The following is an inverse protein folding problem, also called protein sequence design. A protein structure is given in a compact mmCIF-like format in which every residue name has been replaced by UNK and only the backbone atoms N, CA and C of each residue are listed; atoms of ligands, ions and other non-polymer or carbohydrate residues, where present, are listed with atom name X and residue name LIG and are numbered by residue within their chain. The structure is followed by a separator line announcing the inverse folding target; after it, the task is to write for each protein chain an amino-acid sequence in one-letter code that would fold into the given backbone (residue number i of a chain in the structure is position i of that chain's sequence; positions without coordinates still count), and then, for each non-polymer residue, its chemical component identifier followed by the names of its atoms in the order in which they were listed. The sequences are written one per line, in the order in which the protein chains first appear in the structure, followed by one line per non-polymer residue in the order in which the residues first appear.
data_IF_702491154359
#
_entry.id   IF_702491154359
#
_cell.length_a   1.000
_cell.length_b   1.000
_cell.length_c   1.000
_cell.angle_alpha   90.00
_cell.angle_beta   90.00
_cell.angle_gamma   90.00
#
_symmetry.space_group_name_H-M   'P 1'
#
loop_
_entity.id
_entity.type
_entity.pdbx_description
1 polymer ?
#
# COMPACT_ATOMS: atom_id res chain seq x y z
N UNK A 1 1.88 18.97 28.99
CA UNK A 1 1.13 17.55 28.78
C UNK A 1 0.14 16.97 29.23
N UNK A 2 -1.35 16.24 28.98
CA UNK A 2 -1.83 15.51 29.37
C UNK A 2 -1.45 14.54 29.87
N UNK A 3 -1.61 13.52 30.88
CA UNK A 3 -0.83 12.57 31.30
C UNK A 3 -1.85 10.90 30.90
N UNK A 4 -1.51 9.91 30.15
CA UNK A 4 -2.72 8.85 30.40
C UNK A 4 -3.25 8.70 31.76
N UNK A 5 -2.90 9.09 32.62
CA UNK A 5 -3.26 9.07 34.18
C UNK A 5 -4.32 9.60 34.56
N UNK A 6 -4.23 10.65 33.75
CA UNK A 6 -5.32 11.96 33.89
C UNK A 6 -6.57 11.75 32.81
N UNK A 7 -6.32 11.06 31.59
CA UNK A 7 -7.15 10.65 30.73
C UNK A 7 -6.93 9.72 30.12
N UNK A 8 -7.20 8.44 30.43
CA UNK A 8 -7.62 6.93 30.79
C UNK A 8 -8.27 6.81 29.34
N UNK A 9 -7.44 6.25 28.55
CA UNK A 9 -8.37 5.87 27.18
C UNK A 9 -8.59 4.23 27.38
N UNK A 10 -9.99 4.23 26.92
CA UNK A 10 -10.84 3.07 27.07
C UNK A 10 -11.05 2.28 25.70
N UNK A 11 -11.51 1.46 25.49
CA UNK A 11 -12.28 0.26 24.87
C UNK A 11 -13.45 1.04 23.73
N UNK A 12 -14.19 1.92 24.71
CA UNK A 12 -15.47 3.29 23.82
C UNK A 12 -14.83 4.16 23.40
N UNK A 13 -13.47 4.67 23.79
CA UNK A 13 -12.80 6.20 22.93
C UNK A 13 -12.55 5.78 21.67
N UNK A 14 -11.38 4.36 21.65
CA UNK A 14 -11.36 4.24 20.56
C UNK A 14 -12.28 3.64 19.58
N UNK A 15 -12.87 2.57 20.04
CA UNK A 15 -14.40 2.57 18.95
C UNK A 15 -14.95 3.73 18.22
N UNK A 16 -14.92 4.77 19.33
CA UNK A 16 -15.98 6.17 18.29
C UNK A 16 -14.43 6.46 17.85
N UNK A 17 -13.63 6.10 17.49
CA UNK A 17 -12.79 6.89 16.38
C UNK A 17 -12.49 5.60 15.43
N UNK A 18 -12.38 4.57 15.27
CA UNK A 18 -12.70 3.39 14.41
C UNK A 18 -13.96 3.95 13.69
N UNK A 19 -15.01 4.27 14.47
CA UNK A 19 -16.63 4.57 13.66
C UNK A 19 -15.96 5.83 12.61
N UNK A 20 -15.52 7.02 13.35
CA UNK A 20 -15.22 8.03 12.46
C UNK A 20 -14.16 7.80 11.27
N UNK A 21 -13.42 6.67 11.54
CA UNK A 21 -12.07 6.59 10.92
C UNK A 21 -12.61 5.71 9.47
N UNK A 22 -13.54 4.68 9.63
CA UNK A 22 -14.47 4.08 9.02
C UNK A 22 -15.53 5.14 7.83
N UNK A 23 -15.57 5.72 8.38
CA UNK A 23 -16.81 6.86 7.51
C UNK A 23 -16.04 8.09 7.21
N UNK A 24 -14.58 8.25 6.76
CA UNK A 24 -13.76 9.47 6.69
C UNK A 24 -13.53 9.17 5.45
N UNK A 25 -14.09 9.78 4.30
CA UNK A 25 -14.21 10.19 2.75
C UNK A 25 -13.00 11.14 2.49
N UNK A 26 -12.57 10.92 1.35
CA UNK A 26 -11.57 11.64 0.71
C UNK A 26 -11.93 13.01 0.35
N UNK A 27 -11.53 13.84 0.56
CA UNK A 27 -11.94 15.35 0.02
C UNK A 27 -11.40 15.52 -1.38
N UNK A 28 -12.50 15.86 -2.32
CA UNK A 28 -12.16 15.94 -3.95
C UNK A 28 -11.22 16.48 -4.09
N UNK A 29 -11.21 18.52 -3.32
CA UNK A 29 -9.95 19.08 -4.04
C UNK A 29 -8.65 19.09 -3.01
N UNK A 30 -8.23 18.05 -2.49
CA UNK A 30 -7.29 18.23 -1.39
C UNK A 30 -6.43 17.50 -2.11
N UNK A 31 -5.20 17.69 -2.52
CA UNK A 31 -3.67 17.62 -2.93
C UNK A 31 -3.57 15.96 -2.23
N UNK A 32 -2.38 15.08 -2.79
CA UNK A 32 -2.37 13.94 -2.08
C UNK A 32 -1.20 14.66 -1.03
N UNK A 33 -0.54 15.29 -1.11
CA UNK A 33 0.33 15.97 -0.48
C UNK A 33 -0.34 16.58 1.07
N UNK A 34 -1.44 17.64 0.63
CA UNK A 34 -1.74 18.06 1.88
C UNK A 34 -2.32 16.98 3.30
N UNK A 35 -3.02 16.31 1.76
CA UNK A 35 -4.13 15.22 2.27
C UNK A 35 -3.18 14.13 3.72
N UNK A 36 -1.97 14.08 2.89
CA UNK A 36 -0.67 12.84 3.89
C UNK A 36 -0.27 13.28 5.14
N UNK A 37 0.23 14.99 4.67
CA UNK A 37 0.33 15.48 6.09
C UNK A 37 -0.48 15.95 7.10
N UNK A 38 -2.16 16.05 6.54
CA UNK A 38 -3.15 16.28 8.05
C UNK A 38 -3.14 15.01 8.59
N UNK A 39 -3.85 13.55 7.43
CA UNK A 39 -4.11 12.56 8.30
C UNK A 39 -2.83 11.81 8.73
N UNK A 40 -1.86 12.39 8.74
CA UNK A 40 -0.71 11.58 9.99
C UNK A 40 -0.52 12.36 10.98
N UNK A 41 -0.68 14.01 10.74
CA UNK A 41 -1.04 14.99 12.17
C UNK A 41 -2.34 14.42 12.78
N UNK A 42 -3.14 14.11 11.95
CA UNK A 42 -5.02 13.26 12.83
C UNK A 42 -4.26 12.03 13.55
N UNK A 43 -3.71 11.15 12.49
CA UNK A 43 -3.40 9.83 13.60
C UNK A 43 -2.24 9.63 14.64
N UNK A 44 -1.55 10.96 14.80
CA UNK A 44 -0.87 10.91 15.24
C UNK A 44 -1.32 11.69 17.01
N UNK A 45 -2.36 11.64 17.06
CA UNK A 45 -2.93 12.33 18.32
C UNK A 45 -4.50 11.57 18.75
N UNK A 46 -4.71 10.69 17.79
CA UNK A 46 -5.79 9.19 18.02
C UNK A 46 -5.33 8.74 18.83
N UNK A 47 -6.05 7.75 19.71
CA UNK A 47 -5.80 6.19 20.79
C UNK A 47 -4.99 6.35 21.16
N UNK A 48 -4.37 5.27 21.51
CA UNK A 48 -2.96 5.32 22.63
C UNK A 48 -2.08 5.74 22.06
N UNK A 49 -1.80 6.00 20.43
CA UNK A 49 -0.76 6.52 19.98
C UNK A 49 -0.62 7.69 20.45
N UNK A 50 -1.08 8.81 20.97
CA UNK A 50 -1.33 9.89 21.55
C UNK A 50 -0.45 10.06 22.83
N UNK A 51 -0.31 8.59 23.15
CA UNK A 51 0.67 8.47 24.91
C UNK A 51 1.56 7.75 24.53
N UNK A 52 2.19 6.95 22.98
CA UNK A 52 3.66 6.13 22.72
C UNK A 52 4.49 6.25 23.47
N UNK A 53 4.80 7.86 23.86
CA UNK A 53 6.02 7.54 24.78
C UNK A 53 6.01 7.58 26.28
N UNK A 54 4.54 8.05 26.81
CA UNK A 54 4.66 7.26 28.16
C UNK A 54 4.45 5.60 28.36
N UNK A 55 3.57 5.23 27.59
CA UNK A 55 3.49 3.95 27.40
C UNK A 55 5.26 3.47 27.57
N UNK A 56 5.63 3.60 26.27
CA UNK A 56 7.33 3.16 25.95
C UNK A 56 7.84 3.34 27.58
N UNK A 57 7.89 4.53 27.82
CA UNK A 57 9.35 4.68 29.16
C UNK A 57 8.57 3.74 30.47
N UNK A 58 7.16 3.40 30.68
CA UNK A 58 6.81 2.60 31.56
C UNK A 58 7.37 1.26 31.30
N UNK A 59 6.82 1.06 29.68
CA UNK A 59 7.49 -0.29 29.27
C UNK A 59 9.16 -0.80 29.37
N UNK A 60 9.82 -0.02 29.86
CA UNK A 60 11.27 -0.09 29.58
C UNK A 60 11.51 -0.95 30.98
N UNK A 61 10.71 -0.46 32.29
CA UNK A 61 10.33 -1.10 33.70
C UNK A 61 9.61 -2.47 33.79
N UNK A 62 10.18 -3.60 33.08
CA UNK A 62 9.89 -4.51 32.58
C UNK A 62 9.03 -5.30 34.24
N UNK A 63 9.95 -5.28 35.46
CA UNK A 63 9.11 -5.95 36.40
C UNK A 63 7.80 -5.04 37.36
N UNK A 64 7.77 -3.51 37.13
CA UNK A 64 6.98 -2.72 37.50
C UNK A 64 6.10 -2.72 36.20
N UNK A 65 6.03 -2.88 35.36
CA UNK A 65 5.18 -2.60 34.17
C UNK A 65 3.51 -3.37 34.74
N UNK A 66 3.70 -4.72 34.88
CA UNK A 66 2.31 -5.07 35.01
C UNK A 66 1.59 -4.28 36.47
N UNK A 67 2.16 -3.76 37.22
CA UNK A 67 1.50 -3.02 38.12
C UNK A 67 1.06 -1.73 37.86
N UNK A 68 1.71 -1.11 37.16
CA UNK A 68 1.75 0.42 36.56
C UNK A 68 0.69 -0.01 35.32
N UNK A 69 0.30 -1.10 34.39
CA UNK A 69 -1.11 -1.30 34.24
C UNK A 69 -2.27 -1.41 34.67
N UNK A 70 -2.18 -2.45 35.69
CA UNK A 70 -3.63 -2.55 37.03
C UNK A 70 -3.77 -0.84 37.42
N UNK A 71 -2.60 0.12 37.73
CA UNK A 71 -3.27 1.47 38.23
C UNK A 71 -4.09 2.55 37.73
N UNK A 72 -3.64 2.00 36.15
CA UNK A 72 -4.45 2.85 35.63
C UNK A 72 -5.93 2.41 34.81
N UNK A 73 -5.89 1.05 34.40
CA UNK A 73 -6.59 0.35 34.31
C UNK A 73 -7.08 -0.85 34.72
N UNK A 74 -6.67 -0.68 36.31
CA UNK A 74 -7.22 -1.69 36.66
C UNK A 74 -7.11 -2.82 37.19
N UNK A 75 -6.89 -3.58 35.33
CA UNK A 75 -6.60 -5.18 35.52
C UNK A 75 -5.94 -5.27 33.91
N UNK A 76 -4.62 -6.29 33.93
CA UNK A 76 -4.43 -6.21 32.51
C UNK A 76 -4.65 -6.98 31.45
N UNK A 77 -6.21 -7.36 31.64
CA UNK A 77 -6.99 -7.66 30.13
C UNK A 77 -8.05 -5.87 29.65
N UNK A 78 -8.36 -5.67 30.48
CA UNK A 78 -8.91 -4.50 30.23
C UNK A 78 -7.87 -3.22 29.06
N UNK A 79 -6.56 -3.40 29.65
CA UNK A 79 -5.69 -2.67 28.67
C UNK A 79 -5.38 -3.64 27.56
N UNK A 80 -5.39 -5.02 27.54
CA UNK A 80 -5.36 -6.00 26.72
C UNK A 80 -6.46 -5.69 25.64
N UNK A 81 -7.11 -5.28 26.03
CA UNK A 81 -8.69 -4.91 25.38
C UNK A 81 -8.60 -3.53 24.54
N UNK A 82 -7.88 -2.86 25.35
CA UNK A 82 -7.95 -1.05 24.82
C UNK A 82 -6.47 -1.49 23.25
N UNK A 83 -5.78 -2.44 23.38
CA UNK A 83 -4.55 -2.63 22.78
C UNK A 83 -5.20 -3.18 21.28
N UNK A 84 -6.07 -4.16 21.87
CA UNK A 84 -6.53 -5.22 20.41
C UNK A 84 -7.57 -3.89 19.75
N UNK A 85 -8.59 -3.06 19.91
CA UNK A 85 -9.07 -1.87 19.57
C UNK A 85 -8.28 -1.16 18.89
N UNK A 86 -6.86 -0.16 19.44
CA UNK A 86 -5.51 0.66 18.90
C UNK A 86 -5.27 -0.57 17.68
N UNK A 87 -5.14 -1.64 17.62
CA UNK A 87 -4.63 -2.51 16.57
C UNK A 87 -5.41 -2.13 15.69
N UNK A 88 -6.96 -2.45 15.42
CA UNK A 88 -7.96 -2.59 14.35
C UNK A 88 -7.82 -1.08 14.02
N UNK A 89 -7.24 0.40 14.63
CA UNK A 89 -7.75 1.78 14.84
C UNK A 89 -6.23 2.03 13.70
N UNK A 90 -4.74 1.51 14.41
CA UNK A 90 -4.16 1.55 13.56
C UNK A 90 -4.33 0.81 11.96
N UNK A 91 -4.97 -0.62 11.92
CA UNK A 91 -5.02 -1.22 10.82
C UNK A 91 -5.93 0.00 9.46
N UNK A 92 -6.89 0.42 10.16
CA UNK A 92 -7.73 1.94 9.02
C UNK A 92 -6.32 2.15 8.47
N UNK A 93 -5.32 2.89 9.29
CA UNK A 93 -4.43 3.91 8.92
C UNK A 93 -3.49 3.71 7.73
N UNK A 94 -2.98 2.08 8.33
CA UNK A 94 -1.94 1.52 7.83
C UNK A 94 -1.96 1.10 6.45
N UNK A 95 -3.83 0.03 6.03
CA UNK A 95 -4.17 -0.21 5.18
C UNK A 95 -4.51 0.68 3.80
N UNK A 96 -4.87 1.94 4.85
CA UNK A 96 -5.09 2.87 3.95
C UNK A 96 -4.29 3.94 2.47
N UNK A 97 -2.96 3.84 3.95
CA UNK A 97 -1.94 4.64 3.52
C UNK A 97 -1.07 3.89 2.13
N UNK A 98 -0.99 2.14 2.85
CA UNK A 98 -0.23 1.34 1.53
C UNK A 98 -0.88 1.62 0.40
N UNK A 99 -2.54 1.15 0.33
CA UNK A 99 -3.50 1.16 -0.57
C UNK A 99 -3.58 2.28 -1.61
N UNK A 100 -3.59 3.54 -0.98
CA UNK A 100 -3.46 5.30 -1.50
C UNK A 100 -2.12 5.36 -2.39
N UNK A 101 -1.06 4.86 -1.60
CA UNK A 101 0.27 4.98 -2.56
C UNK A 101 0.53 4.21 -3.71
N UNK A 102 0.13 3.19 -3.09
CA UNK A 102 -0.11 2.10 -4.48
C UNK A 102 -0.59 2.43 -5.75
N UNK A 103 -1.80 2.89 -5.41
CA UNK A 103 -2.88 2.89 -6.51
C UNK A 103 -2.56 4.53 -7.61
N UNK A 104 -1.21 5.35 -6.41
CA UNK A 104 -0.89 6.51 -7.03
C UNK A 104 0.01 6.25 -8.33
N UNK A 105 1.08 5.13 -8.07
CA UNK A 105 1.85 4.61 -9.18
C UNK A 105 1.26 4.35 -10.33
N UNK A 106 1.14 4.71 -11.31
CA UNK A 106 0.98 5.17 -12.83
C UNK A 106 1.52 4.58 -13.39
N UNK A 107 1.60 3.45 -14.53
CA UNK A 107 2.63 3.57 -15.70
C UNK A 107 1.94 4.31 -16.71
N UNK A 108 3.38 4.75 -17.37
CA UNK A 108 3.34 6.00 -18.47
C UNK A 108 4.57 5.51 -19.25
N UNK A 109 3.94 4.88 -20.67
CA UNK A 109 4.93 5.00 -21.55
C UNK A 109 4.67 5.96 -22.48
N UNK A 110 5.81 6.49 -23.04
CA UNK A 110 5.96 7.36 -24.46
C UNK A 110 6.03 7.05 -25.21
N UNK A 111 4.73 7.65 -25.95
CA UNK A 111 4.88 7.68 -27.21
C UNK A 111 6.35 8.05 -28.30
N UNK A 112 6.51 6.75 -29.75
CA UNK A 112 7.95 6.87 -30.10
C UNK A 112 7.25 6.71 -31.76
N UNK A 113 8.26 7.52 -32.56
CA UNK A 113 7.72 8.35 -34.00
C UNK A 113 9.10 7.75 -34.73
N UNK A 114 8.45 6.39 -35.81
CA UNK A 114 9.99 5.52 -36.47
C UNK A 114 8.81 4.54 -37.78
N UNK A 115 9.32 4.39 -38.34
CA UNK A 115 8.74 3.26 -38.95
C UNK A 115 8.10 2.15 -38.23
N UNK A 116 7.04 1.87 -38.37
CA UNK A 116 5.93 0.95 -37.38
C UNK A 116 6.64 -0.38 -36.53
N UNK A 117 7.08 -0.95 -37.24
CA UNK A 117 8.09 -1.79 -36.41
C UNK A 117 8.79 -1.79 -35.17
N UNK A 118 9.50 -0.39 -35.36
CA UNK A 118 10.98 0.30 -34.85
C UNK A 118 10.30 0.91 -33.76
N UNK A 119 9.15 1.63 -34.28
CA UNK A 119 8.84 2.36 -33.51
C UNK A 119 7.89 1.64 -31.94
N UNK A 120 7.50 0.67 -32.88
CA UNK A 120 6.52 -0.79 -31.48
C UNK A 120 7.75 -0.99 -30.49
N UNK A 121 9.03 -1.38 -31.27
CA UNK A 121 9.96 -2.19 -30.74
C UNK A 121 10.34 -1.41 -29.54
N UNK A 122 11.14 -0.04 -29.66
CA UNK A 122 10.73 0.90 -29.07
C UNK A 122 9.70 0.82 -28.02
N UNK A 123 8.28 1.34 -28.53
CA UNK A 123 7.82 1.10 -26.81
C UNK A 123 7.58 0.35 -26.51
N UNK A 124 7.95 -0.87 -26.63
CA UNK A 124 7.62 -2.70 -25.88
C UNK A 124 8.83 -2.44 -25.13
N UNK A 125 10.24 -1.62 -25.27
CA UNK A 125 11.49 -1.56 -24.59
C UNK A 125 11.15 -0.51 -23.60
N UNK A 126 10.75 0.53 -23.69
CA UNK A 126 9.77 1.61 -22.22
C UNK A 126 8.96 0.84 -21.74
N UNK A 127 8.12 0.22 -22.00
CA UNK A 127 7.13 -0.86 -21.26
C UNK A 127 7.78 -1.66 -20.27
N UNK A 128 8.51 -2.67 -20.68
CA UNK A 128 9.01 -3.62 -20.05
C UNK A 128 9.93 -2.47 -18.78
N UNK A 129 10.67 -1.51 -18.98
CA UNK A 129 11.45 -0.58 -18.20
C UNK A 129 10.51 0.14 -17.32
N UNK A 130 9.49 0.48 -17.76
CA UNK A 130 8.24 1.45 -16.61
C UNK A 130 7.54 0.01 -15.79
N UNK A 131 7.41 -1.18 -16.16
CA UNK A 131 7.29 -1.93 -15.45
C UNK A 131 8.36 -2.40 -14.42
N UNK A 132 9.33 -2.67 -14.87
CA UNK A 132 10.52 -2.71 -13.60
C UNK A 132 10.57 -1.65 -12.48
N UNK A 133 10.27 -0.32 -12.99
CA UNK A 133 10.56 0.81 -12.31
C UNK A 133 9.25 0.76 -11.23
N UNK A 134 7.84 0.25 -11.45
CA UNK A 134 6.69 0.12 -11.15
C UNK A 134 7.58 -0.61 -9.53
N UNK A 135 7.82 -1.94 -10.02
CA UNK A 135 8.00 -3.00 -9.18
C UNK A 135 8.96 -2.31 -7.86
N UNK A 136 9.90 -1.83 -8.43
CA UNK A 136 10.80 -1.53 -7.70
C UNK A 136 10.55 -0.37 -6.77
N UNK A 137 9.57 0.73 -6.97
CA UNK A 137 9.37 1.87 -6.87
C UNK A 137 7.76 1.25 -5.53
N UNK A 138 7.17 0.58 -6.02
CA UNK A 138 5.99 -0.16 -4.98
C UNK A 138 7.37 -0.44 -3.60
N UNK A 139 7.98 -1.52 -3.73
CA UNK A 139 8.63 -1.79 -2.42
C UNK A 139 9.62 -0.57 -1.68
N UNK A 140 9.97 0.53 -2.50
CA UNK A 140 10.61 1.61 -1.99
C UNK A 140 9.75 2.07 -1.22
N UNK A 141 8.44 2.72 -2.03
CA UNK A 141 7.28 3.78 -1.07
C UNK A 141 6.88 2.63 0.47
N UNK A 142 6.60 1.41 0.43
CA UNK A 142 5.88 0.28 1.58
C UNK A 142 6.94 0.77 2.55
N UNK A 143 8.31 0.81 2.19
CA UNK A 143 9.17 1.00 3.55
C UNK A 143 9.90 2.33 3.42
N UNK A 144 9.08 3.05 3.47
CA UNK A 144 9.78 4.76 3.60
C UNK A 144 7.84 5.24 4.25
N UNK A 145 6.96 5.34 3.67
CA UNK A 145 5.75 5.49 4.34
C UNK A 145 5.02 4.28 4.86
N UNK A 146 4.79 3.36 5.00
CA UNK A 146 4.13 2.45 5.71
C UNK A 146 4.94 1.70 6.79
N UNK A 147 5.97 1.26 6.60
CA UNK A 147 6.90 0.68 7.77
C UNK A 147 7.20 1.80 9.23
N UNK A 148 6.79 2.91 8.70
CA UNK A 148 7.07 3.85 9.98
C UNK A 148 5.44 3.84 10.91
N UNK A 149 4.38 3.67 10.56
CA UNK A 149 3.16 3.84 10.69
C UNK A 149 3.27 1.90 11.30
N UNK A 150 3.20 1.39 10.61
CA UNK A 150 3.75 -0.46 11.53
C UNK A 150 4.36 -0.50 12.72
N UNK A 151 5.05 0.59 13.41
CA UNK A 151 5.95 0.47 14.34
C UNK A 151 5.32 0.62 15.52
N UNK A 152 4.38 1.76 15.73
CA UNK A 152 3.38 1.52 16.86
C UNK A 152 2.63 0.05 17.05
N UNK A 153 1.87 -0.47 15.80
CA UNK A 153 1.89 -1.82 15.54
C UNK A 153 2.59 -2.80 16.20
N UNK A 154 3.87 -2.62 16.15
CA UNK A 154 4.83 -3.92 16.58
C UNK A 154 5.37 -3.72 17.80
N UNK A 155 5.26 -2.42 18.64
CA UNK A 155 5.67 -2.00 20.17
C UNK A 155 4.48 -2.26 20.97
N UNK A 156 2.83 -2.64 20.43
CA UNK A 156 2.20 -3.08 20.80
C UNK A 156 1.69 -4.62 21.12
N UNK A 157 1.98 -5.30 19.76
CA UNK A 157 2.42 -6.44 19.97
C UNK A 157 2.76 -7.07 21.34
N UNK A 158 4.59 -6.43 20.99
CA UNK A 158 5.77 -6.95 22.06
C UNK A 158 5.03 -6.71 23.48
N UNK A 159 4.42 -5.34 23.54
CA UNK A 159 3.64 -4.91 25.17
C UNK A 159 2.20 -6.04 25.42
N UNK A 160 1.83 -6.41 24.82
CA UNK A 160 0.77 -7.68 24.40
C UNK A 160 1.16 -9.13 24.95
N UNK A 161 2.03 -9.30 24.19
CA UNK A 161 2.93 -10.60 24.19
C UNK A 161 3.38 -10.73 26.10
N UNK A 162 4.21 -9.52 26.42
CA UNK A 162 4.70 -9.50 27.60
C UNK A 162 3.84 -9.86 28.77
N UNK A 163 2.35 -8.94 28.56
CA UNK A 163 1.84 -8.78 29.32
C UNK A 163 0.65 -10.37 29.41
N UNK A 164 0.52 -11.36 28.51
CA UNK A 164 0.48 -12.31 28.33
C UNK A 164 1.31 -13.50 28.73
N UNK A 165 2.27 -13.60 28.56
CA UNK A 165 3.77 -14.20 29.24
C UNK A 165 3.56 -14.99 27.39
N UNK A 166 3.72 -14.35 26.46
CA UNK A 166 3.63 -15.37 25.32
C UNK A 166 4.68 -14.70 24.89
N UNK A 167 5.12 -15.52 22.94
CA UNK A 167 6.26 -15.19 22.88
C UNK A 167 6.11 -13.80 20.99
N UNK A 168 6.53 -12.82 21.48
CA UNK A 168 6.36 -12.35 19.99
C UNK A 168 7.59 -12.50 19.53
N UNK A 169 7.76 -12.32 17.73
CA UNK A 169 8.80 -11.96 17.19
C UNK A 169 8.63 -10.47 16.81
N UNK A 170 9.50 -9.73 17.20
CA UNK A 170 9.63 -8.55 16.84
C UNK A 170 9.87 -8.22 15.28
N UNK A 171 9.16 -7.85 14.50
CA UNK A 171 8.97 -7.33 12.78
C UNK A 171 8.08 -8.45 12.18
N UNK A 172 8.17 -9.56 12.78
CA UNK A 172 6.95 -10.38 11.89
C UNK A 172 5.70 -9.80 11.35
N UNK A 173 5.05 -9.09 11.97
CA UNK A 173 3.56 -8.20 11.42
C UNK A 173 4.18 -7.64 10.47
N UNK A 174 5.25 -6.63 10.52
CA UNK A 174 5.73 -5.88 9.61
C UNK A 174 6.17 -6.58 8.26
N UNK A 175 6.77 -7.61 8.64
CA UNK A 175 7.57 -8.54 7.66
C UNK A 175 6.08 -9.30 6.50
N UNK A 176 5.12 -9.89 7.36
CA UNK A 176 4.17 -10.19 6.96
C UNK A 176 3.15 -9.74 5.62
N UNK A 177 2.86 -7.83 6.78
CA UNK A 177 2.05 -7.49 6.04
C UNK A 177 2.64 -6.84 4.36
N UNK A 178 4.70 -6.75 4.84
CA UNK A 178 5.43 -6.44 3.36
C UNK A 178 5.31 -7.28 2.20
N UNK A 179 5.10 -9.12 2.48
CA UNK A 179 4.75 -10.04 1.83
C UNK A 179 3.78 -9.98 1.31
N UNK A 180 2.64 -9.59 1.99
CA UNK A 180 0.97 -9.13 1.15
C UNK A 180 1.02 -8.60 0.27
N UNK A 181 2.00 -7.35 0.91
CA UNK A 181 1.80 -5.98 -0.69
C UNK A 181 2.75 -6.16 -1.22
N UNK A 182 4.03 -6.46 -1.26
CA UNK A 182 4.96 -7.09 -2.32
C UNK A 182 3.61 -7.80 -3.65
N UNK A 183 3.00 -8.97 -3.03
CA UNK A 183 2.26 -10.40 -3.40
C UNK A 183 1.60 -9.46 -4.55
N UNK A 184 0.41 -8.49 -3.90
CA UNK A 184 -0.66 -7.91 -4.55
C UNK A 184 0.07 -7.07 -5.74
N UNK A 185 1.09 -5.73 -4.92
CA UNK A 185 1.18 -5.04 -6.23
C UNK A 185 2.32 -5.04 -7.26
N UNK A 186 3.45 -5.49 -7.00
CA UNK A 186 4.31 -6.14 -8.14
C UNK A 186 3.94 -6.75 -9.55
N UNK A 187 4.01 -6.22 -10.41
CA UNK A 187 3.42 -6.84 -11.94
C UNK A 187 3.88 -7.80 -12.77
N UNK A 188 5.18 -8.19 -12.49
CA UNK A 188 6.26 -8.80 -13.24
C UNK A 188 6.33 -9.91 -12.39
N UNK A 189 6.15 -11.39 -12.98
CA UNK A 189 6.45 -12.61 -12.07
C UNK A 189 7.61 -13.06 -11.76
N UNK A 190 8.67 -12.73 -12.56
CA UNK A 190 10.31 -12.43 -12.11
C UNK A 190 10.53 -11.51 -11.20
N UNK A 191 9.81 -10.76 -10.56
CA UNK A 191 10.01 -10.07 -9.63
C UNK A 191 8.98 -10.55 -8.37
N UNK A 192 8.89 -11.43 -8.05
CA UNK A 192 8.08 -11.87 -7.10
C UNK A 192 9.19 -13.16 -6.38
N UNK A 193 9.14 -12.81 -4.92
CA UNK A 193 10.03 -13.61 -4.35
C UNK A 193 9.34 -15.20 -4.11
N UNK A 194 8.00 -14.74 -4.07
CA UNK A 194 7.55 -16.44 -4.34
C UNK A 194 6.10 -15.93 -4.64
N UNK A 195 5.43 -17.44 -5.79
CA UNK A 195 3.97 -17.13 -6.51
C UNK A 195 2.76 -17.51 -5.55
N UNK A 196 2.15 -16.72 -5.18
CA UNK A 196 0.64 -16.92 -3.99
C UNK A 196 -0.40 -16.92 -5.14
N UNK A 197 -1.92 -17.54 -4.67
CA UNK A 197 -2.47 -17.62 -5.30
C UNK A 197 -3.66 -16.05 -5.65
N UNK A 198 -3.24 -14.93 -4.74
CA UNK A 198 -3.55 -13.97 -4.56
C UNK A 198 -2.72 -13.28 -5.42
N UNK A 199 -1.88 -13.62 -5.84
CA UNK A 199 -0.93 -12.51 -7.11
C UNK A 199 -1.44 -12.39 -8.38
N UNK A 200 -1.45 -11.43 -8.94
CA UNK A 200 -1.71 -10.86 -10.46
C UNK A 200 -0.65 -10.20 -10.99
N UNK A 201 0.32 -10.68 -10.87
CA UNK A 201 1.88 -10.79 -11.56
C UNK A 201 1.86 -11.85 -12.86
N UNK A 202 2.03 -11.10 -14.17
CA UNK A 202 2.37 -11.87 -15.53
C UNK A 202 3.68 -11.49 -16.01
N UNK A 203 3.70 -12.55 -16.47
CA UNK A 203 5.22 -12.55 -17.78
C UNK A 203 5.08 -10.63 -18.10
N UNK A 204 6.19 -10.84 -18.86
CA UNK A 204 6.35 -9.00 -19.37
C UNK A 204 5.43 -9.67 -20.96
N UNK A 205 5.77 -10.55 -21.21
CA UNK A 205 4.92 -10.64 -22.79
C UNK A 205 2.90 -10.75 -22.77
N UNK A 206 2.56 -11.31 -21.72
CA UNK A 206 1.07 -10.81 -21.38
C UNK A 206 0.80 -9.64 -21.35
N UNK A 207 1.50 -8.72 -21.10
CA UNK A 207 1.33 -7.12 -21.02
C UNK A 207 1.03 -6.49 -22.72
N UNK A 208 2.09 -6.83 -23.34
CA UNK A 208 2.43 -7.02 -24.98
C UNK A 208 1.85 -7.25 -25.78
N UNK A 209 0.62 -8.40 -24.93
CA UNK A 209 -0.10 -8.76 -26.05
C UNK A 209 -1.85 -8.09 -25.11
N UNK A 210 -1.79 -7.25 -24.72
CA UNK A 210 -2.52 -6.25 -24.68
C UNK A 210 -3.45 -5.29 -26.06
N UNK A 211 -3.64 -6.05 -26.86
CA UNK A 211 -4.03 -5.05 -28.29
C UNK A 211 -4.69 -4.07 -27.59
N UNK A 212 -5.91 -3.88 -27.38
CA UNK A 212 -6.64 -2.86 -26.94
C UNK A 212 -5.78 -1.63 -26.23
N UNK A 213 -4.26 -1.85 -26.05
CA UNK A 213 -3.72 -1.09 -25.48
C UNK A 213 -2.84 -0.39 -26.16
N UNK A 214 -2.60 -0.49 -27.57
CA UNK A 214 -1.74 0.12 -28.74
C UNK A 214 -2.86 0.85 -29.94
N UNK A 215 -1.99 1.75 -29.78
CA UNK A 215 -2.80 3.29 -30.90
C UNK A 215 -1.47 3.58 -31.93
N UNK A 216 -1.81 3.63 -33.11
CA UNK A 216 -1.30 3.67 -34.48
C UNK A 216 -1.74 5.03 -35.06
N UNK A 217 -0.92 6.14 -34.56
CA UNK A 217 -1.25 7.43 -35.87
C UNK A 217 -0.58 7.31 -37.14
N UNK A 218 -0.89 7.29 -38.01
CA UNK A 218 -0.32 7.66 -39.15
C UNK A 218 -0.23 9.29 -39.77
N UNK A 219 1.07 9.82 -40.29
CA UNK A 219 1.13 10.66 -40.87
C UNK A 219 0.23 11.60 -41.31
N UNK A 220 -0.85 13.02 -41.08
CA UNK A 220 -1.73 13.63 -42.02
C UNK A 220 -1.22 13.74 -43.22
N UNK A 221 0.29 14.04 -43.97
CA UNK A 221 0.66 14.21 -45.02
C UNK A 221 0.79 13.02 -45.91
N UNK A 222 0.67 11.67 -44.88
CA UNK A 222 0.30 10.10 -45.91
C UNK A 222 -0.74 10.41 -46.81
N UNK A 223 -0.78 9.95 -48.19
CA UNK A 223 -1.84 9.69 -49.17
C UNK A 223 -2.96 8.34 -48.75
N UNK A 224 -3.89 8.34 -48.82
CA UNK A 224 -4.53 6.74 -48.63
C UNK A 224 -4.12 5.27 -48.70
N UNK A 225 -2.94 5.72 -50.00
CA UNK A 225 -2.26 4.24 -50.26
C UNK A 225 -0.88 4.12 -49.41
N UNK A 226 -0.62 5.27 -49.16
CA UNK A 226 0.58 5.06 -48.54
C UNK A 226 0.31 4.73 -46.89
N UNK A 227 -1.00 5.78 -46.32
CA UNK A 227 -1.46 4.72 -45.44
C UNK A 227 -1.55 3.16 -44.93
N UNK A 228 -2.16 3.01 -46.20
CA UNK A 228 -2.55 1.52 -46.10
C UNK A 228 -1.11 0.48 -46.38
N UNK A 229 0.08 1.10 -46.65
CA UNK A 229 0.97 0.85 -46.80
C UNK A 229 1.92 0.71 -45.41
N UNK A 230 1.99 1.46 -44.70
CA UNK A 230 2.01 1.73 -43.29
C UNK A 230 1.95 0.53 -42.72
N UNK A 231 0.71 -0.23 -42.56
CA UNK A 231 0.22 -0.87 -41.80
C UNK A 231 1.44 -1.81 -42.10
N UNK A 232 1.61 -2.38 -43.25
CA UNK A 232 2.72 -3.72 -43.77
C UNK A 232 3.76 -3.49 -42.81
N UNK A 233 4.52 -4.97 -42.52
CA UNK A 233 5.39 -4.69 -41.83
C UNK A 233 6.47 -4.39 -42.97
N UNK A 234 7.83 -3.45 -41.63
CA UNK A 234 8.89 -3.53 -43.17
C UNK A 234 8.43 -2.16 -43.64
N UNK A 235 7.58 -1.60 -44.02
CA UNK A 235 7.13 -0.35 -44.14
C UNK A 235 8.17 0.99 -44.22
N UNK A 236 8.79 1.66 -45.24
CA UNK A 236 9.23 2.91 -44.69
C UNK A 236 8.32 3.89 -44.55
N UNK A 237 7.25 3.95 -43.91
CA UNK A 237 6.55 4.83 -43.75
C UNK A 237 6.62 4.84 -42.55
N UNK A 238 6.17 6.49 -41.36
CA UNK A 238 6.78 6.29 -39.91
C UNK A 238 5.49 6.76 -39.75
N UNK A 239 5.28 5.69 -38.76
CA UNK A 239 3.60 6.37 -37.80
C UNK A 239 4.03 6.94 -36.12
N UNK A 240 3.25 7.45 -35.31
CA UNK A 240 3.28 7.00 -33.75
C UNK A 240 2.76 5.83 -33.29
N UNK A 241 3.61 5.43 -32.86
CA UNK A 241 3.26 4.27 -31.57
C UNK A 241 2.62 4.22 -30.20
N UNK A 242 1.82 4.44 -29.75
CA UNK A 242 1.52 4.60 -28.48
C UNK A 242 0.98 3.24 -27.70
N UNK A 243 1.13 2.99 -26.66
CA UNK A 243 1.07 2.33 -25.46
C UNK A 243 0.21 2.77 -23.89
N UNK A 244 -0.91 2.56 -23.75
CA UNK A 244 -1.72 3.55 -23.16
C UNK A 244 -2.19 3.06 -21.41
N UNK A 245 -1.62 1.47 -21.39
CA UNK A 245 -1.23 0.77 -19.89
C UNK A 245 -2.27 1.08 -19.15
N UNK A 246 -4.01 1.31 -20.04
CA UNK A 246 -5.22 1.84 -19.37
C UNK A 246 -5.64 0.38 -18.29
N UNK A 247 -5.51 -0.81 -18.65
CA UNK A 247 -6.11 -1.72 -18.19
C UNK A 247 -5.15 -1.86 -16.98
N UNK A 248 -3.32 -1.81 -16.99
CA UNK A 248 -2.86 -1.95 -15.98
C UNK A 248 -3.56 -1.09 -14.67
N UNK A 249 -3.26 0.15 -15.16
CA UNK A 249 -3.33 1.23 -14.26
C UNK A 249 -4.60 1.13 -13.70
N UNK A 250 -5.97 0.57 -14.43
CA UNK A 250 -7.04 0.47 -13.48
C UNK A 250 -7.02 -0.76 -12.63
N UNK A 251 -6.43 -1.56 -12.94
CA UNK A 251 -6.34 -2.92 -12.00
C UNK A 251 -5.38 -2.84 -10.85
N UNK A 252 -4.42 -2.05 -10.73
CA UNK A 252 -4.01 -1.68 -9.39
C UNK A 252 -4.58 -0.96 -8.69
N UNK A 253 -5.44 0.04 -9.50
CA UNK A 253 -6.29 0.97 -8.77
C UNK A 253 -7.52 0.01 -8.14
N UNK A 254 -8.41 -0.93 -8.69
CA UNK A 254 -8.96 -1.52 -8.19
C UNK A 254 -9.06 -2.98 -7.68
N UNK A 255 -8.70 -3.97 -8.31
CA UNK A 255 -8.15 -5.25 -8.49
C UNK A 255 -7.25 -5.71 -7.18
N UNK A 256 -6.12 -5.01 -7.49
CA UNK A 256 -5.03 -5.17 -6.69
C UNK A 256 -5.33 -4.19 -5.10
N UNK A 257 -5.92 -3.19 -5.16
CA UNK A 257 -6.26 -2.38 -3.68
C UNK A 257 -7.29 -3.64 -2.96
N UNK A 258 -8.41 -3.60 -3.86
CA UNK A 258 -9.08 -4.68 -2.99
C UNK A 258 -8.88 -5.93 -2.27
N UNK A 259 -7.91 -6.85 -3.21
CA UNK A 259 -6.97 -8.12 -2.84
C UNK A 259 -6.31 -7.80 -1.59
N UNK A 260 -5.14 -6.45 -1.59
CA UNK A 260 -4.65 -5.81 -0.89
C UNK A 260 -5.40 -5.99 0.79
N UNK A 261 -6.67 -4.96 0.86
CA UNK A 261 -7.19 -4.79 1.68
C UNK A 261 -8.10 -6.22 1.98
N UNK A 262 -8.10 -7.07 1.74
CA UNK A 262 -8.69 -8.60 2.23
C UNK A 262 -7.90 -8.95 2.82
N UNK A 263 -6.57 -9.31 2.46
CA UNK A 263 -5.50 -9.64 3.16
C UNK A 263 -5.09 -9.04 3.96
N UNK A 264 -5.16 -7.72 4.19
CA UNK A 264 -4.58 -6.97 5.35
C UNK A 264 -5.48 -7.18 6.70
N UNK A 265 -7.21 -7.56 6.42
CA UNK A 265 -8.04 -7.44 7.20
C UNK A 265 -7.88 -9.37 7.63
N UNK A 266 -7.79 -10.11 6.92
CA UNK A 266 -7.27 -11.20 7.64
C UNK A 266 -5.68 -11.50 8.24
N UNK A 267 -4.71 -10.47 8.10
CA UNK A 267 -3.83 -10.59 9.06
C UNK A 267 -3.98 -10.24 10.36
N UNK A 268 -4.98 -9.14 10.25
CA UNK A 268 -4.92 -7.81 11.37
C UNK A 268 -5.97 -9.02 12.38
N UNK A 269 -6.71 -9.62 11.30
CA UNK A 269 -8.01 -10.37 12.32
C UNK A 269 -7.56 -11.49 13.31
N UNK A 270 -6.23 -12.40 12.19
CA UNK A 270 -5.25 -13.01 13.43
C UNK A 270 -4.61 -12.51 14.82
N UNK A 271 -4.20 -11.60 14.88
CA UNK A 271 -4.04 -10.61 15.91
C UNK A 271 -4.86 -10.52 17.07
N UNK A 272 -6.03 -11.02 16.58
CA UNK A 272 -7.40 -11.27 18.05
C UNK A 272 -7.54 -12.75 18.60
N UNK A 273 -7.30 -13.43 17.69
CA UNK A 273 -7.58 -14.84 18.06
C UNK A 273 -6.33 -15.52 19.43
#
# INVERSE_FOLDING_TARGET
MKTLKENIITVEDIKAEIEKAEFDVPREDEDFGDRYDRLHAEWAVKGLKKYRDELKEAFTDKEHFKNWVIDIWGDVNTFIAVINEELRLRSIESIREASECAALMKIFIPSESASRDEAEEKVKRNLEEALEEHDQRILNIYDVEVVPLLTWCEELLVMKAFLTNDFYMKGSFSDKLKEIYTNVFTLLDRNLPEKVEYSDAHSFEYYVDLEDEWEYLYLDDLNPIEELLAILPGSPYECDVMYYAHSINWSIKNKHVNTFKEKCKELYNSLHQ
#
